data_IF_026258119414
#
_entry.id   IF_026258119414
#
_cell.length_a   1.000
_cell.length_b   1.000
_cell.length_c   1.000
_cell.angle_alpha   90.00
_cell.angle_beta   90.00
_cell.angle_gamma   90.00
#
_symmetry.space_group_name_H-M   'P 1'
#
loop_
_entity.id
_entity.type
_entity.pdbx_description
1 polymer ?
#
# COMPACT_ATOMS: atom_id res chain seq x y z
N UNK A 1 -4.24 17.02 5.01
CA UNK A 1 -5.13 15.92 5.22
C UNK A 1 -4.64 15.15 5.46
N UNK A 2 -3.37 14.09 4.42
CA UNK A 2 -3.18 12.68 4.46
C UNK A 2 -2.14 12.63 5.45
N UNK A 3 -1.36 13.14 6.25
CA UNK A 3 -0.35 12.61 7.54
C UNK A 3 -1.41 12.01 8.78
N UNK A 4 -2.82 12.27 8.82
CA UNK A 4 -3.75 11.46 9.58
C UNK A 4 -4.41 10.06 8.86
N UNK A 5 -4.05 9.81 7.31
CA UNK A 5 -4.79 8.54 7.19
C UNK A 5 -3.29 7.58 7.35
N UNK A 6 -1.95 8.04 6.73
CA UNK A 6 -0.71 7.08 7.24
C UNK A 6 -0.65 6.33 8.56
N UNK A 7 -1.60 7.34 9.34
CA UNK A 7 -0.85 6.62 10.99
C UNK A 7 -2.09 5.45 11.37
N UNK A 8 -3.61 5.95 10.34
CA UNK A 8 -4.60 4.69 10.22
C UNK A 8 -4.11 3.50 9.16
N UNK A 9 -3.48 3.51 8.43
CA UNK A 9 -3.18 2.51 7.45
C UNK A 9 -1.33 2.00 8.07
N UNK A 10 -1.48 2.54 8.73
CA UNK A 10 -0.19 1.57 9.88
C UNK A 10 -0.41 0.19 10.73
N UNK A 11 -1.58 -0.89 10.35
CA UNK A 11 -1.42 -2.51 11.07
C UNK A 11 -0.46 -3.14 9.54
N UNK A 12 0.37 -3.73 10.51
CA UNK A 12 1.54 -3.99 9.41
C UNK A 12 1.04 -4.76 8.11
N UNK A 13 0.06 -5.15 7.40
CA UNK A 13 -0.23 -5.23 5.99
C UNK A 13 -0.32 -3.74 5.28
N UNK A 14 -0.75 -2.91 5.66
CA UNK A 14 -1.19 -1.93 4.98
C UNK A 14 0.83 -1.02 4.90
N UNK A 15 1.61 -1.51 6.21
CA UNK A 15 2.97 -0.65 5.72
C UNK A 15 3.63 -1.77 4.54
N UNK A 16 3.13 -2.50 4.31
CA UNK A 16 3.90 -3.56 3.52
C UNK A 16 3.88 -2.54 1.86
N UNK A 17 2.22 -2.66 1.73
CA UNK A 17 2.34 -1.53 0.87
C UNK A 17 2.84 -0.28 0.33
N UNK A 18 3.06 0.30 1.50
CA UNK A 18 4.13 1.61 1.34
C UNK A 18 5.37 1.65 0.88
N UNK A 19 5.97 0.65 2.07
CA UNK A 19 7.14 -0.40 1.59
C UNK A 19 7.63 -0.84 0.12
N UNK A 20 6.64 -1.52 -0.43
CA UNK A 20 6.62 -1.84 -1.45
C UNK A 20 6.75 -0.44 -2.83
N UNK A 21 5.76 0.53 -2.68
CA UNK A 21 5.51 1.77 -3.43
C UNK A 21 6.71 2.51 -3.69
N UNK A 22 7.95 2.41 -1.94
CA UNK A 22 8.61 3.20 -1.65
C UNK A 22 10.03 2.58 -2.03
N UNK A 23 9.90 1.22 -2.94
CA UNK A 23 11.07 0.79 -3.10
C UNK A 23 11.74 1.85 -4.49
N UNK A 24 12.84 2.21 -3.53
CA UNK A 24 14.23 3.23 -4.76
C UNK A 24 13.78 4.62 -4.53
N UNK A 25 13.11 4.81 -3.81
CA UNK A 25 12.98 6.03 -3.57
C UNK A 25 13.10 6.67 -2.02
N UNK A 26 13.14 7.99 -1.44
CA UNK A 26 13.69 8.24 -0.12
C UNK A 26 12.30 8.08 0.82
N UNK A 27 11.25 8.10 -0.25
CA UNK A 27 9.72 7.94 1.17
C UNK A 27 8.60 7.92 0.11
N UNK A 28 7.59 8.30 0.75
CA UNK A 28 6.26 8.67 -0.19
C UNK A 28 6.17 10.08 -0.38
N UNK A 29 6.57 10.64 -0.12
CA UNK A 29 6.98 12.11 -0.72
C UNK A 29 8.10 12.09 -1.92
N UNK A 30 8.71 11.37 -1.78
CA UNK A 30 9.74 11.13 -3.51
C UNK A 30 8.66 10.30 -4.36
N UNK A 31 7.92 9.93 -4.09
CA UNK A 31 6.87 9.01 -5.58
C UNK A 31 6.41 10.33 -6.29
N UNK A 32 6.11 10.00 -8.04
CA UNK A 32 5.71 11.00 -8.48
C UNK A 32 4.02 10.68 -8.85
N UNK A 33 3.32 11.73 -9.49
CA UNK A 33 1.75 11.36 -8.97
C UNK A 33 1.41 10.28 -9.39
N UNK A 34 1.78 9.19 -10.61
CA UNK A 34 1.28 7.98 -10.90
C UNK A 34 1.51 7.34 -10.08
N UNK A 35 3.00 7.11 -9.70
CA UNK A 35 2.92 6.07 -7.97
C UNK A 35 2.24 6.59 -6.87
N UNK A 36 2.19 8.04 -6.40
CA UNK A 36 1.09 8.00 -5.38
C UNK A 36 -0.42 7.58 -5.78
N UNK A 37 -0.63 7.73 -7.02
CA UNK A 37 -2.26 7.23 -7.21
C UNK A 37 -2.18 5.74 -7.08
N UNK A 38 -1.27 4.99 -7.62
CA UNK A 38 -1.14 3.79 -7.70
C UNK A 38 -0.83 2.85 -6.43
N UNK A 39 -0.75 3.77 -5.49
CA UNK A 39 -0.20 3.22 -3.61
C UNK A 39 -1.92 3.89 -3.31
N UNK A 40 -2.12 4.53 -3.58
CA UNK A 40 -3.23 5.14 -2.78
C UNK A 40 -4.51 4.07 -3.65
N UNK A 41 -4.37 4.10 -4.77
CA UNK A 41 -5.47 2.97 -5.10
C UNK A 41 -5.29 0.95 -4.37
N UNK A 42 -3.74 1.05 -4.21
CA UNK A 42 -3.53 -0.35 -3.71
C UNK A 42 -4.18 -0.19 -1.94
N UNK A 43 -4.17 0.59 -1.48
CA UNK A 43 -4.43 1.22 0.12
C UNK A 43 -6.16 1.14 -0.02
N UNK A 44 -6.53 1.29 -0.69
CA UNK A 44 -8.38 1.22 -0.71
C UNK A 44 -8.56 -0.25 -1.06
N UNK A 45 -7.85 -0.94 -1.87
CA UNK A 45 -8.28 -2.30 -2.00
C UNK A 45 -7.71 -2.83 -1.13
N UNK A 46 -6.80 -2.57 -0.40
CA UNK A 46 -6.22 -3.35 1.17
C UNK A 46 -7.49 -3.24 1.89
N UNK A 47 -8.06 -1.93 2.06
CA UNK A 47 -9.02 -1.54 3.19
C UNK A 47 -10.31 -2.66 2.96
N UNK A 48 -10.67 -2.90 1.43
CA UNK A 48 -11.89 -3.64 1.04
C UNK A 48 -11.48 -5.30 0.94
N UNK A 49 -10.39 -5.74 1.01
CA UNK A 49 -9.68 -7.22 1.41
C UNK A 49 -9.96 -7.36 3.30
N UNK A 50 -9.39 -6.45 3.77
CA UNK A 50 -9.21 -6.64 4.94
C UNK A 50 -11.31 -6.67 5.78
N UNK A 51 -11.95 -5.90 4.64
CA UNK A 51 -13.40 -6.15 5.07
C UNK A 51 -14.08 -7.22 5.15
N UNK A 52 -13.55 -7.98 3.99
CA UNK A 52 -13.89 -9.22 3.33
C UNK A 52 -13.05 -10.36 3.68
N UNK A 53 -12.36 -10.24 4.51
CA UNK A 53 -11.43 -11.36 5.20
C UNK A 53 -10.48 -11.68 4.58
N UNK A 54 -10.45 -10.97 3.17
CA UNK A 54 -9.22 -11.91 2.37
C UNK A 54 -8.11 -11.20 2.77
N UNK A 55 -6.80 -12.35 2.20
CA UNK A 55 -5.50 -11.71 2.44
C UNK A 55 -4.57 -10.74 1.84
N UNK A 56 -3.60 -10.28 1.98
CA UNK A 56 -3.17 -9.28 1.09
C UNK A 56 -2.56 -9.58 -0.52
N UNK A 57 -1.89 -11.21 0.01
CA UNK A 57 -1.29 -12.26 -0.96
C UNK A 57 -2.51 -12.70 -2.07
N UNK A 58 -4.06 -13.17 -1.40
CA UNK A 58 -5.11 -13.80 -2.39
C UNK A 58 -5.32 -12.53 -3.24
N UNK A 59 -5.54 -11.11 -2.44
CA UNK A 59 -5.65 -9.93 -3.28
C UNK A 59 -4.80 -9.87 -4.12
N UNK A 60 -3.71 -10.02 -4.87
CA UNK A 60 -2.93 -10.03 -5.53
C UNK A 60 -1.95 -8.44 -5.39
N UNK A 61 -1.75 -7.96 -3.84
CA UNK A 61 -1.50 -6.33 -3.20
C UNK A 61 -0.38 -6.93 -3.04
N UNK A 62 0.21 -7.73 -2.76
CA UNK A 62 2.10 -8.07 -2.54
C UNK A 62 2.82 -8.72 -4.22
N UNK A 63 3.58 -7.93 -4.64
CA UNK A 63 4.82 -8.41 -5.23
C UNK A 63 4.88 -9.45 -5.12
N UNK A 64 4.97 -10.78 -4.90
CA UNK A 64 5.69 -11.64 -5.02
C UNK A 64 7.07 -11.87 -6.02
N UNK A 65 8.59 -11.36 -5.12
CA UNK A 65 9.54 -10.97 -6.13
C UNK A 65 10.49 -12.29 -6.38
N UNK A 66 9.31 -13.56 -6.68
CA UNK A 66 10.04 -14.65 -7.26
C UNK A 66 8.77 -15.38 -8.30
N UNK A 67 9.13 -14.94 -9.53
CA UNK A 67 9.06 -15.39 -10.45
C UNK A 67 9.60 -15.35 -11.29
#
# INVERSE_FOLDING_TARGET
MIRSLTKAYRQFGFQLLVDQATIGHGGVEDLDDDALIALHRDLERARDCITDGVTFEEAGLLRNRYS
#
